data_IF_444423798817
#
_entry.id   IF_444423798817
#
_cell.length_a   1.000
_cell.length_b   1.000
_cell.length_c   1.000
_cell.angle_alpha   90.00
_cell.angle_beta   90.00
_cell.angle_gamma   90.00
#
_symmetry.space_group_name_H-M   'P 1'
#
loop_
_entity.id
_entity.type
_entity.pdbx_description
1 polymer ?
#
# COMPACT_ATOMS: atom_id res chain seq x y z
N UNK A 1 -23.69 18.78 -5.82
CA UNK A 1 -23.06 18.01 -4.53
C UNK A 1 -21.94 17.67 -5.61
N UNK A 2 -20.57 18.44 -5.47
CA UNK A 2 -19.23 18.34 -6.36
C UNK A 2 -19.21 16.69 -5.68
N UNK A 3 -19.06 16.06 -7.52
CA UNK A 3 -18.30 14.90 -7.27
C UNK A 3 -17.14 14.44 -7.29
N UNK A 4 -16.46 15.59 -7.20
CA UNK A 4 -15.08 15.39 -7.65
C UNK A 4 -13.98 14.36 -6.27
N UNK A 5 -13.57 13.61 -6.97
CA UNK A 5 -12.61 12.54 -5.74
C UNK A 5 -11.82 13.08 -5.49
N UNK A 6 -11.12 14.18 -6.02
CA UNK A 6 -9.53 15.12 -5.73
C UNK A 6 -10.09 16.10 -5.96
N UNK A 7 -9.44 17.48 -5.16
CA UNK A 7 -9.51 19.01 -5.61
C UNK A 7 -7.83 19.36 -6.44
N UNK A 8 -7.45 18.39 -6.31
CA UNK A 8 -5.57 19.00 -6.96
C UNK A 8 -4.96 17.56 -7.30
N UNK A 9 -4.34 17.74 -8.07
CA UNK A 9 -2.76 16.56 -8.62
C UNK A 9 -1.85 17.51 -8.31
N UNK A 10 -0.72 16.69 -8.15
CA UNK A 10 0.58 17.05 -7.73
C UNK A 10 1.58 15.92 -8.76
N UNK A 11 2.30 16.76 -9.93
CA UNK A 11 3.01 15.93 -10.61
C UNK A 11 4.58 16.26 -10.66
N UNK A 12 5.46 15.01 -10.52
CA UNK A 12 6.95 15.25 -10.87
C UNK A 12 7.18 15.03 -12.26
N UNK A 13 7.56 16.24 -12.64
CA UNK A 13 8.21 16.60 -13.92
C UNK A 13 9.36 16.39 -14.37
N UNK A 14 10.28 15.48 -13.37
CA UNK A 14 11.96 15.59 -12.95
C UNK A 14 12.65 16.58 -12.78
N UNK A 15 13.71 16.47 -13.44
CA UNK A 15 14.55 17.84 -13.09
C UNK A 15 15.69 16.30 -12.68
N UNK A 16 17.45 17.51 -12.85
CA UNK A 16 18.50 16.87 -12.20
C UNK A 16 18.80 16.83 -10.71
N UNK A 17 18.67 16.38 -10.08
CA UNK A 17 18.75 16.56 -8.35
C UNK A 17 20.79 15.38 -8.29
N UNK A 18 21.48 16.63 -7.79
CA UNK A 18 22.39 15.98 -7.19
C UNK A 18 22.99 15.36 -5.91
N UNK A 19 21.77 15.76 -5.17
CA UNK A 19 21.47 15.21 -3.57
C UNK A 19 21.39 13.52 -3.59
N UNK A 20 21.77 13.31 -2.67
CA UNK A 20 21.38 11.99 -2.37
C UNK A 20 20.81 11.16 -1.15
N UNK A 21 19.96 12.18 -0.87
CA UNK A 21 18.70 11.79 0.50
C UNK A 21 18.01 10.57 1.09
N UNK A 22 18.68 10.55 1.98
CA UNK A 22 17.79 8.84 2.28
C UNK A 22 16.44 8.76 2.17
N UNK A 23 15.71 9.79 2.37
CA UNK A 23 14.21 10.02 1.95
C UNK A 23 13.73 9.58 0.10
N UNK A 24 14.44 9.41 -0.42
CA UNK A 24 14.55 10.15 -1.47
C UNK A 24 14.24 8.60 -2.72
N UNK A 25 12.62 8.88 -3.24
CA UNK A 25 12.42 7.85 -3.97
C UNK A 25 13.25 7.58 -5.21
N UNK A 26 13.82 8.65 -5.96
CA UNK A 26 14.93 8.78 -7.13
C UNK A 26 16.35 7.98 -6.67
N UNK A 27 16.36 8.04 -5.03
CA UNK A 27 17.68 7.51 -4.70
C UNK A 27 18.26 5.96 -5.44
N UNK A 28 17.23 4.88 -5.32
CA UNK A 28 17.94 3.53 -5.64
C UNK A 28 17.91 3.58 -7.43
N UNK A 29 16.91 4.35 -7.85
CA UNK A 29 17.48 4.86 -9.58
C UNK A 29 18.31 5.55 -10.22
N UNK A 30 19.00 6.57 -9.35
CA UNK A 30 19.60 7.76 -9.95
C UNK A 30 21.06 6.94 -10.06
N UNK A 31 21.18 5.84 -9.44
CA UNK A 31 22.73 5.21 -9.76
C UNK A 31 22.66 4.23 -10.98
N UNK A 32 21.20 4.20 -11.64
CA UNK A 32 21.04 2.81 -12.76
C UNK A 32 20.74 3.92 -14.24
N UNK A 33 21.34 3.00 -15.26
CA UNK A 33 20.46 3.03 -16.43
C UNK A 33 19.43 3.27 -16.73
N UNK A 34 18.38 3.16 -15.50
CA UNK A 34 16.99 2.93 -15.59
C UNK A 34 16.97 4.49 -15.23
N UNK A 35 17.57 5.51 -15.10
CA UNK A 35 16.89 6.96 -14.43
C UNK A 35 16.27 7.66 -15.51
N UNK A 36 17.00 7.82 -16.36
CA UNK A 36 16.53 8.46 -17.92
C UNK A 36 15.62 7.39 -18.73
N UNK A 37 15.73 6.33 -18.96
CA UNK A 37 14.66 5.67 -19.34
C UNK A 37 13.58 5.42 -18.09
N UNK A 38 12.24 5.40 -19.42
CA UNK A 38 10.90 5.01 -18.87
C UNK A 38 10.26 5.88 -17.58
N UNK A 39 10.68 7.15 -18.08
CA UNK A 39 9.95 8.79 -17.37
C UNK A 39 8.73 8.57 -18.25
N UNK A 40 8.03 9.37 -17.71
CA UNK A 40 6.65 9.84 -18.37
C UNK A 40 7.24 10.76 -19.67
N UNK A 41 6.31 10.24 -20.81
CA UNK A 41 6.63 11.07 -22.35
C UNK A 41 5.45 12.33 -22.01
N UNK A 42 5.64 13.06 -22.89
CA UNK A 42 4.76 14.26 -22.92
C UNK A 42 3.42 14.07 -22.98
N UNK A 43 2.98 13.37 -23.96
CA UNK A 43 1.96 12.77 -24.27
C UNK A 43 0.88 12.11 -23.48
N UNK A 44 1.51 11.15 -22.76
CA UNK A 44 1.60 10.50 -21.08
C UNK A 44 0.95 11.67 -20.03
N UNK A 45 1.47 12.75 -19.58
CA UNK A 45 1.29 14.10 -19.33
C UNK A 45 0.17 14.65 -19.48
N UNK A 46 0.09 14.83 -21.13
CA UNK A 46 -1.24 15.48 -21.57
C UNK A 46 -2.31 14.52 -21.49
N UNK A 47 -2.28 13.51 -21.22
CA UNK A 47 -3.60 12.26 -21.12
C UNK A 47 -3.77 12.38 -19.48
N UNK A 48 -2.11 12.55 -18.65
CA UNK A 48 -3.03 12.24 -17.25
C UNK A 48 -3.63 13.99 -16.70
N UNK A 49 -4.01 15.07 -17.30
CA UNK A 49 -3.75 16.69 -17.08
C UNK A 49 -5.31 16.24 -18.04
N UNK A 50 -5.60 15.80 -19.01
CA UNK A 50 -6.99 15.70 -19.38
C UNK A 50 -7.75 14.77 -18.90
N UNK A 51 -7.29 13.70 -17.97
CA UNK A 51 -7.96 12.45 -16.90
C UNK A 51 -8.34 13.43 -15.99
N UNK A 52 -7.29 14.15 -14.96
CA UNK A 52 -7.59 14.65 -14.49
C UNK A 52 -8.33 16.15 -14.79
N UNK A 53 -9.08 16.88 -15.71
CA UNK A 53 -9.74 17.85 -15.87
C UNK A 53 -11.25 16.81 -16.29
N UNK A 54 -11.18 16.14 -16.97
CA UNK A 54 -12.55 15.09 -17.07
C UNK A 54 -12.88 15.09 -15.41
N UNK A 55 -11.89 14.37 -14.31
CA UNK A 55 -12.40 14.51 -12.72
C UNK A 55 -12.49 15.53 -12.14
N UNK A 56 -13.10 16.86 -13.12
CA UNK A 56 -13.60 18.10 -12.27
C UNK A 56 -12.19 18.41 -11.19
N UNK A 57 -10.97 18.00 -11.29
CA UNK A 57 -9.74 18.99 -10.23
C UNK A 57 -9.00 20.07 -10.61
N UNK A 58 -9.36 20.84 -9.94
CA UNK A 58 -9.37 22.88 -9.95
C UNK A 58 -8.14 22.94 -10.37
N UNK A 59 -6.87 22.31 -9.49
CA UNK A 59 -5.64 22.82 -9.63
C UNK A 59 -4.87 21.84 -9.67
N UNK A 60 -3.47 21.87 -10.22
CA UNK A 60 -2.29 21.24 -10.78
C UNK A 60 -1.40 21.93 -10.12
N UNK A 61 -0.50 21.07 -9.08
CA UNK A 61 0.81 20.97 -8.81
C UNK A 61 1.67 20.76 -9.37
N UNK A 62 2.90 21.69 -10.01
CA UNK A 62 3.96 20.72 -10.78
C UNK A 62 5.44 21.29 -10.06
N UNK A 63 5.87 20.18 -9.46
CA UNK A 63 7.12 19.43 -8.79
C UNK A 63 7.88 19.73 -10.00
N UNK A 64 9.10 20.64 -9.84
CA UNK A 64 10.47 21.17 -10.91
C UNK A 64 11.47 21.45 -9.85
N UNK A 65 12.89 20.41 -10.38
CA UNK A 65 14.51 21.01 -9.86
C UNK A 65 14.23 22.40 -10.22
N UNK A 66 14.59 23.04 -9.60
CA UNK A 66 15.64 24.43 -9.65
C UNK A 66 16.38 24.41 -10.48
N UNK A 67 17.49 23.33 -10.91
CA UNK A 67 18.69 23.09 -11.96
C UNK A 67 18.45 23.01 -13.59
N UNK A 68 17.07 22.46 -13.50
CA UNK A 68 16.90 21.93 -14.83
C UNK A 68 15.07 21.93 -15.06
N UNK A 69 14.26 22.76 -15.80
CA UNK A 69 13.20 22.49 -16.14
C UNK A 69 12.95 21.30 -17.17
N UNK A 70 12.00 20.69 -17.60
CA UNK A 70 11.64 19.76 -18.11
C UNK A 70 11.53 20.70 -19.47
N UNK A 71 12.02 19.99 -21.06
CA UNK A 71 11.41 20.61 -21.86
C UNK A 71 10.85 20.81 -22.13
N UNK A 72 9.56 20.38 -22.32
CA UNK A 72 7.33 20.41 -22.42
C UNK A 72 7.36 21.03 -21.21
N UNK A 73 7.77 22.02 -20.08
CA UNK A 73 7.09 22.61 -18.98
C UNK A 73 6.15 23.46 -20.25
N UNK A 74 6.29 24.45 -20.62
CA UNK A 74 6.02 25.62 -21.41
C UNK A 74 4.90 24.92 -22.29
N UNK A 75 4.51 23.48 -22.73
CA UNK A 75 3.42 23.45 -23.59
C UNK A 75 2.39 22.94 -22.42
N UNK A 76 3.06 21.92 -21.26
CA UNK A 76 2.08 21.76 -20.20
C UNK A 76 1.45 22.69 -19.56
N UNK A 77 1.64 24.31 -19.43
CA UNK A 77 1.22 25.01 -18.93
C UNK A 77 0.06 25.63 -19.63
N UNK A 78 0.80 26.04 -21.72
CA UNK A 78 -0.44 25.98 -22.00
C UNK A 78 -1.57 25.32 -22.04
N UNK A 79 -1.39 24.11 -22.16
CA UNK A 79 -2.65 22.92 -21.67
C UNK A 79 -3.30 23.45 -20.43
N UNK A 80 -2.86 23.42 -18.95
CA UNK A 80 -3.43 23.79 -17.96
C UNK A 80 -4.46 24.99 -17.99
N UNK A 81 -3.64 25.90 -18.19
CA UNK A 81 -4.07 27.19 -18.93
C UNK A 81 -5.98 27.16 -19.76
N UNK A 82 -5.78 26.64 -21.00
CA UNK A 82 -6.72 26.32 -22.12
C UNK A 82 -7.66 25.53 -21.25
N UNK A 83 -7.36 24.96 -19.95
CA UNK A 83 -8.08 23.69 -19.31
C UNK A 83 -9.08 24.82 -18.31
N UNK A 84 -8.69 25.90 -17.99
CA UNK A 84 -8.76 26.84 -17.06
C UNK A 84 -8.90 26.23 -15.72
N UNK A 85 -8.03 25.24 -15.17
CA UNK A 85 -7.41 25.24 -14.30
C UNK A 85 -5.88 25.74 -13.33
N UNK A 86 -6.17 25.91 -12.28
CA UNK A 86 -5.17 26.80 -11.17
C UNK A 86 -4.02 25.57 -11.36
N UNK A 87 -2.60 26.88 -11.29
CA UNK A 87 -1.65 26.63 -11.55
C UNK A 87 -0.51 26.72 -9.97
N UNK A 88 0.35 25.74 -9.79
CA UNK A 88 1.46 26.49 -8.72
C UNK A 88 2.25 25.81 -9.17
N UNK A 89 3.77 26.03 -9.46
CA UNK A 89 5.17 25.82 -9.60
C UNK A 89 5.60 25.53 -7.62
N UNK A 90 5.75 24.49 -7.43
CA UNK A 90 6.86 24.08 -6.78
C UNK A 90 8.34 23.77 -6.87
N UNK A 91 9.38 24.53 -6.65
CA UNK A 91 10.81 24.58 -6.70
C UNK A 91 11.51 23.56 -5.78
N UNK A 92 10.44 22.56 -4.65
CA UNK A 92 10.90 22.49 -3.84
C UNK A 92 10.15 20.87 -4.34
N UNK A 93 11.16 19.76 -4.77
CA UNK A 93 10.26 18.23 -4.59
C UNK A 93 10.09 17.90 -3.28
N UNK A 94 8.93 17.33 -3.03
CA UNK A 94 8.27 17.11 -1.63
C UNK A 94 9.81 15.65 -0.52
N UNK A 95 10.83 16.11 -1.47
CA UNK A 95 11.69 15.05 -0.74
C UNK A 95 12.53 15.68 0.53
N UNK A 96 11.82 16.71 1.64
CA UNK A 96 12.09 16.78 2.94
C UNK A 96 10.68 17.11 3.58
N UNK A 97 9.33 16.80 3.23
CA UNK A 97 8.45 16.52 4.24
C UNK A 97 8.48 16.23 5.24
N UNK A 98 9.47 16.85 6.09
CA UNK A 98 10.05 16.71 7.97
C UNK A 98 10.04 17.80 7.85
N UNK A 99 9.56 19.58 7.07
CA UNK A 99 9.52 20.34 7.62
C UNK A 99 8.21 20.68 8.51
N UNK A 100 8.47 20.16 9.74
CA UNK A 100 7.44 20.14 10.88
C UNK A 100 7.27 21.25 11.07
N UNK A 101 5.96 22.18 10.37
CA UNK A 101 5.22 22.83 11.06
C UNK A 101 5.06 22.93 12.23
N UNK A 102 5.12 23.45 13.38
CA UNK A 102 4.10 22.68 14.22
C UNK A 102 2.93 22.87 14.18
N UNK A 103 2.40 23.55 13.53
CA UNK A 103 0.98 24.24 13.47
C UNK A 103 0.45 22.61 12.11
N UNK A 104 1.28 22.40 11.66
CA UNK A 104 0.82 21.05 10.14
C UNK A 104 0.97 20.18 10.92
N UNK A 105 1.48 19.72 11.78
CA UNK A 105 1.03 18.33 12.56
C UNK A 105 -0.29 17.85 13.04
N UNK A 106 -0.98 18.75 12.95
CA UNK A 106 -2.50 19.03 13.54
C UNK A 106 -3.36 18.20 12.28
N UNK A 107 -3.21 18.70 11.40
CA UNK A 107 -4.07 18.07 9.96
C UNK A 107 -3.23 18.08 8.59
N UNK A 108 -2.82 17.08 7.86
CA UNK A 108 -2.49 16.95 6.91
C UNK A 108 -3.88 15.82 6.00
N UNK A 109 -4.56 16.57 5.74
CA UNK A 109 -5.75 16.00 4.57
C UNK A 109 -5.17 16.14 3.13
N UNK A 110 -3.65 15.56 3.00
CA UNK A 110 -3.59 15.83 1.22
C UNK A 110 -4.17 14.30 0.31
N UNK A 111 -4.21 13.47 1.39
CA UNK A 111 -4.85 12.26 1.10
C UNK A 111 -6.74 12.46 0.36
N UNK A 112 -6.73 13.05 1.23
CA UNK A 112 -8.19 13.18 0.84
C UNK A 112 -8.39 14.34 -0.63
N UNK A 113 -7.95 15.41 -0.77
CA UNK A 113 -7.61 16.48 -1.66
C UNK A 113 -7.04 16.37 -3.14
N UNK A 114 -6.08 15.72 -2.61
CA UNK A 114 -4.80 15.56 -3.86
C UNK A 114 -4.20 14.12 -3.76
N UNK A 115 -3.81 13.81 -4.89
CA UNK A 115 -2.69 12.77 -5.15
C UNK A 115 -1.37 13.23 -5.98
N UNK A 116 -0.44 12.69 -5.85
CA UNK A 116 1.33 12.70 -6.41
C UNK A 116 1.17 11.40 -7.22
N UNK A 117 1.18 12.04 -8.77
CA UNK A 117 2.27 10.89 -9.50
C UNK A 117 3.53 11.66 -9.52
N UNK A 118 4.40 10.33 -10.33
CA UNK A 118 5.85 10.58 -9.87
C UNK A 118 6.23 10.62 -10.99
N UNK A 119 7.44 10.99 -11.87
CA UNK A 119 7.74 10.66 -13.32
C UNK A 119 8.15 9.54 -13.96
N UNK A 120 7.53 8.43 -13.05
CA UNK A 120 7.19 7.27 -13.83
C UNK A 120 5.93 6.84 -14.27
N UNK A 121 4.86 7.90 -13.79
CA UNK A 121 3.30 7.51 -13.89
C UNK A 121 3.00 6.32 -12.53
N UNK A 122 3.93 6.22 -11.58
CA UNK A 122 3.37 5.96 -9.78
C UNK A 122 2.53 7.01 -9.68
N UNK A 123 1.11 6.67 -9.03
CA UNK A 123 0.23 7.47 -8.15
C UNK A 123 0.06 6.93 -6.77
N UNK A 124 0.49 8.51 -6.08
CA UNK A 124 0.58 7.78 -4.42
C UNK A 124 -0.46 8.61 -3.41
N UNK A 125 -1.23 8.36 -2.54
CA UNK A 125 -1.93 9.19 -1.87
C UNK A 125 -1.55 10.68 -1.11
N UNK A 126 -0.04 11.05 -1.25
CA UNK A 126 0.66 12.00 -1.14
C UNK A 126 2.04 11.53 -1.79
N UNK A 127 2.65 12.88 -1.66
CA UNK A 127 4.18 13.31 -2.02
C UNK A 127 4.97 12.10 -1.13
N UNK A 128 4.68 12.51 0.02
CA UNK A 128 5.74 12.19 1.25
C UNK A 128 5.72 10.28 1.55
N UNK A 129 3.83 10.07 1.10
CA UNK A 129 3.45 8.49 0.66
C UNK A 129 4.38 7.52 0.03
N UNK A 130 5.33 6.51 0.65
CA UNK A 130 6.14 5.44 -0.34
C UNK A 130 5.67 4.35 -0.67
N UNK A 131 3.95 4.31 -0.76
CA UNK A 131 3.01 3.56 -1.05
C UNK A 131 2.39 3.72 -2.45
N UNK A 132 2.99 3.22 -3.34
CA UNK A 132 2.28 3.39 -4.70
C UNK A 132 0.82 2.82 -4.36
N UNK A 133 -0.24 3.61 -5.19
CA UNK A 133 -1.26 2.78 -5.50
C UNK A 133 -2.27 2.32 -6.75
N UNK A 134 -1.20 2.71 -7.49
CA UNK A 134 -1.54 2.19 -9.38
C UNK A 134 -0.49 3.21 -9.99
N UNK A 135 -0.45 2.59 -11.29
CA UNK A 135 0.33 3.57 -12.43
C UNK A 135 -0.62 3.79 -13.59
N UNK A 136 -0.41 4.77 -14.07
CA UNK A 136 -1.23 5.84 -15.18
C UNK A 136 -1.26 4.89 -16.63
N UNK A 137 0.12 4.20 -16.66
CA UNK A 137 0.49 3.57 -17.84
C UNK A 137 -0.65 1.82 -18.03
N UNK A 138 -0.94 1.96 -16.52
CA UNK A 138 -2.11 0.54 -16.29
C UNK A 138 -3.31 0.78 -16.31
N UNK A 139 -3.90 1.84 -15.62
CA UNK A 139 -5.27 2.02 -15.58
C UNK A 139 -5.24 3.72 -15.52
N UNK A 140 -6.41 3.50 -15.76
CA UNK A 140 -7.12 5.38 -15.86
C UNK A 140 -6.76 6.07 -14.29
N UNK A 141 -6.56 7.12 -14.55
CA UNK A 141 -6.77 7.45 -12.78
C UNK A 141 -7.84 7.83 -11.88
N UNK A 142 -8.92 7.84 -12.93
CA UNK A 142 -10.38 7.84 -11.95
C UNK A 142 -10.72 5.75 -11.37
N UNK A 143 -10.17 5.42 -12.28
CA UNK A 143 -9.96 3.88 -11.93
C UNK A 143 -9.01 3.79 -10.59
N UNK A 144 -8.05 4.09 -10.89
CA UNK A 144 -6.67 3.66 -9.75
C UNK A 144 -7.42 4.84 -8.24
N UNK A 145 -7.94 6.16 -8.28
CA UNK A 145 -8.72 6.60 -7.37
C UNK A 145 -9.74 6.50 -6.69
N UNK A 146 -10.51 5.71 -7.32
CA UNK A 146 -11.60 4.79 -6.96
C UNK A 146 -11.50 3.39 -6.54
N UNK A 147 -10.90 2.89 -7.20
CA UNK A 147 -10.61 1.38 -6.45
C UNK A 147 -9.55 0.86 -5.43
N UNK A 148 -8.95 1.99 -5.07
CA UNK A 148 -7.85 1.89 -4.33
C UNK A 148 -8.27 1.84 -3.05
N UNK A 149 -7.60 0.66 -1.99
CA UNK A 149 -8.26 0.31 -0.89
C UNK A 149 -7.56 0.87 0.25
N UNK A 150 -6.00 1.57 -0.36
CA UNK A 150 -5.27 2.62 0.36
C UNK A 150 -6.12 3.64 0.74
N UNK A 151 -6.61 4.60 -0.48
CA UNK A 151 -6.92 5.87 -0.38
C UNK A 151 -8.64 5.53 0.59
N UNK A 152 -9.44 4.71 0.12
CA UNK A 152 -10.81 4.41 0.63
C UNK A 152 -10.65 4.32 2.44
N UNK A 153 -8.98 3.32 2.69
CA UNK A 153 -9.26 3.46 4.26
C UNK A 153 -8.67 5.08 4.66
N UNK A 154 -7.94 5.92 3.82
CA UNK A 154 -6.84 7.08 4.53
C UNK A 154 -7.97 7.81 4.50
N UNK A 155 -9.34 7.61 3.42
CA UNK A 155 -10.42 9.16 3.78
C UNK A 155 -10.98 8.61 4.42
N UNK A 156 -11.81 7.62 5.11
CA UNK A 156 -12.29 6.39 6.16
C UNK A 156 -11.64 6.53 7.07
N UNK A 157 -11.31 7.30 7.58
CA UNK A 157 -10.05 7.19 8.81
C UNK A 157 -10.62 7.16 10.09
N UNK A 158 -11.62 7.33 10.13
CA UNK A 158 -12.20 7.59 11.91
C UNK A 158 -12.94 6.07 12.58
N UNK A 159 -12.85 4.76 10.82
CA UNK A 159 -13.01 3.68 10.82
C UNK A 159 -11.94 2.62 10.80
N UNK A 160 -10.78 3.38 10.21
CA UNK A 160 -9.87 2.06 10.01
C UNK A 160 -8.34 2.17 10.72
N UNK A 161 -8.18 4.15 11.62
CA UNK A 161 -6.73 4.28 12.44
C UNK A 161 -6.98 2.43 13.95
N UNK A 162 -5.88 2.65 13.71
CA UNK A 162 -5.19 1.38 14.88
C UNK A 162 -4.28 2.14 15.97
N UNK A 163 -4.35 1.58 16.95
CA UNK A 163 -3.22 1.64 18.53
C UNK A 163 -4.11 2.79 19.12
N UNK A 164 -2.98 3.62 19.85
CA UNK A 164 -3.62 4.33 21.20
C UNK A 164 -4.24 5.56 20.46
N UNK A 165 -4.27 5.92 19.12
CA UNK A 165 -4.81 6.96 18.71
C UNK A 165 -6.27 7.34 18.07
N UNK A 166 -7.15 5.93 18.18
CA UNK A 166 -8.09 5.38 18.20
C UNK A 166 -9.16 6.27 19.37
N UNK A 167 -8.16 6.05 20.49
CA UNK A 167 -9.18 6.64 21.69
C UNK A 167 -8.41 7.78 22.39
N UNK A 168 -7.80 8.60 21.66
CA UNK A 168 -7.31 9.68 21.78
C UNK A 168 -8.07 11.03 21.46
N UNK A 169 -8.12 12.02 22.75
CA UNK A 169 -8.85 13.03 22.67
C UNK A 169 -8.90 13.69 22.09
N UNK A 170 -7.53 14.02 21.09
CA UNK A 170 -7.08 14.76 19.82
C UNK A 170 -7.47 14.26 18.39
N UNK A 171 -8.14 13.38 18.45
CA UNK A 171 -8.54 12.13 17.43
C UNK A 171 -9.79 12.96 16.32
N UNK A 172 -10.58 13.97 16.59
CA UNK A 172 -11.56 14.71 15.99
C UNK A 172 -11.01 15.51 14.97
N UNK A 173 -9.54 15.54 15.40
CA UNK A 173 -9.41 17.24 14.88
C UNK A 173 -7.93 16.75 14.23
N UNK A 174 -7.26 15.52 14.69
CA UNK A 174 -5.74 14.89 14.31
C UNK A 174 -5.94 13.77 13.68
N UNK A 175 -4.96 13.76 12.31
CA UNK A 175 -4.68 12.38 11.90
C UNK A 175 -3.47 12.17 11.71
N UNK A 176 -2.61 12.79 12.26
CA UNK A 176 -1.19 12.53 11.90
C UNK A 176 -0.90 12.40 10.49
N UNK A 177 0.61 12.26 10.41
CA UNK A 177 1.25 12.17 9.21
C UNK A 177 1.25 10.53 8.46
N UNK A 178 0.32 10.11 7.89
CA UNK A 178 0.64 9.23 7.31
C UNK A 178 1.70 8.52 6.46
N UNK A 179 2.19 9.47 5.84
CA UNK A 179 3.70 9.28 5.15
C UNK A 179 4.38 8.41 6.32
N UNK A 180 4.58 9.65 6.96
CA UNK A 180 5.47 8.80 8.47
C UNK A 180 5.39 7.87 9.18
N UNK A 181 4.14 8.11 9.31
CA UNK A 181 3.81 6.54 10.15
C UNK A 181 4.21 4.91 9.40
N UNK A 182 3.84 5.40 8.02
CA UNK A 182 4.67 4.28 7.50
C UNK A 182 5.94 4.06 6.76
N UNK A 183 6.46 4.91 6.80
CA UNK A 183 7.70 4.46 6.80
C UNK A 183 8.11 4.41 7.99
N UNK A 184 7.80 4.44 9.57
CA UNK A 184 8.19 3.91 10.63
C UNK A 184 8.00 2.85 10.85
N UNK A 185 6.77 2.21 10.43
CA UNK A 185 5.50 0.97 11.52
C UNK A 185 5.27 -0.08 10.24
N UNK A 186 5.55 0.24 8.55
CA UNK A 186 5.10 -0.39 7.83
C UNK A 186 3.41 -0.24 7.60
N UNK A 187 2.69 0.16 8.60
CA UNK A 187 1.54 0.33 8.64
C UNK A 187 1.41 2.20 8.31
N UNK A 188 0.26 2.07 7.24
CA UNK A 188 -0.47 3.28 7.41
C UNK A 188 -1.26 3.76 7.99
N UNK A 189 -1.88 2.84 8.88
CA UNK A 189 -3.31 3.37 9.96
C UNK A 189 -2.85 2.86 10.93
N UNK A 190 -1.31 2.95 11.31
CA UNK A 190 -1.01 2.62 12.78
C UNK A 190 -1.28 4.24 13.31
N UNK A 191 -0.83 4.07 14.74
CA UNK A 191 -0.08 5.66 15.47
C UNK A 191 0.94 5.49 14.90
N UNK A 192 1.19 7.14 14.95
CA UNK A 192 2.35 7.91 14.71
C UNK A 192 3.58 7.29 15.92
N UNK A 193 4.53 6.79 16.00
CA UNK A 193 5.28 6.56 17.14
C UNK A 193 6.24 8.02 17.44
N UNK A 194 6.06 8.78 16.40
CA UNK A 194 6.80 10.43 17.06
C UNK A 194 5.92 11.19 17.57
N UNK A 195 4.91 10.47 17.54
CA UNK A 195 3.68 11.46 18.49
C UNK A 195 3.81 11.83 19.96
N UNK A 196 4.17 13.12 20.72
CA UNK A 196 4.17 13.18 22.12
C UNK A 196 3.18 12.35 22.61
N UNK A 197 1.99 12.32 22.05
CA UNK A 197 0.75 11.18 22.59
C UNK A 197 0.62 9.74 23.04
N UNK A 198 1.93 9.29 22.16
CA UNK A 198 1.90 7.92 22.25
C UNK A 198 3.28 7.40 22.96
N UNK A 199 3.92 8.29 23.38
CA UNK A 199 5.64 8.36 23.88
C UNK A 199 5.60 6.93 24.76
N UNK A 200 4.78 7.43 25.69
CA UNK A 200 4.64 6.36 26.58
C UNK A 200 3.51 4.73 26.36
N UNK A 201 3.32 4.92 25.29
CA UNK A 201 2.32 3.65 24.74
C UNK A 201 2.66 3.36 22.94
N UNK A 202 4.33 3.06 23.18
CA UNK A 202 4.82 2.74 21.88
C UNK A 202 4.72 1.39 21.73
N UNK A 203 4.69 0.63 22.37
CA UNK A 203 4.04 -0.94 22.68
C UNK A 203 2.93 -1.47 22.62
N UNK A 204 1.56 -0.40 22.13
CA UNK A 204 0.46 -0.29 21.39
C UNK A 204 0.60 -0.17 20.48
N UNK A 205 1.66 0.03 19.41
CA UNK A 205 1.37 0.36 18.17
C UNK A 205 1.97 -0.97 17.18
N UNK A 206 1.17 -1.51 16.23
CA UNK A 206 1.60 -2.27 15.61
C UNK A 206 2.88 -1.68 14.25
N UNK A 207 3.80 -2.50 14.35
CA UNK A 207 5.26 -2.32 13.48
C UNK A 207 5.13 -3.84 12.58
N UNK A 208 5.75 -3.52 11.39
CA UNK A 208 5.69 -4.54 10.25
C UNK A 208 7.35 -5.11 10.58
N UNK A 209 7.65 -5.99 10.31
CA UNK A 209 7.37 -7.00 10.12
C UNK A 209 6.45 -7.48 11.62
N UNK A 210 5.57 -8.15 11.54
CA UNK A 210 4.81 -8.71 12.54
C UNK A 210 4.37 -10.64 12.74
N UNK A 211 4.09 -11.12 13.96
CA UNK A 211 3.61 -12.28 14.11
C UNK A 211 1.74 -12.42 13.45
N UNK A 212 1.49 -13.40 13.01
CA UNK A 212 -0.14 -13.34 11.53
C UNK A 212 -0.57 -14.19 13.63
N UNK A 213 -0.11 -14.85 14.38
CA UNK A 213 -1.43 -15.34 15.28
C UNK A 213 -2.32 -14.59 15.89
N UNK A 214 -2.73 -13.29 15.71
CA UNK A 214 -3.77 -11.91 16.03
C UNK A 214 -4.68 -11.99 14.87
N UNK A 215 -3.90 -12.49 13.88
CA UNK A 215 -4.71 -11.53 12.42
C UNK A 215 -5.39 -12.78 11.76
N UNK A 216 -5.44 -13.91 12.03
CA UNK A 216 -5.93 -15.20 11.60
C UNK A 216 -6.94 -16.48 12.67
N UNK A 217 -7.71 -16.83 12.21
CA UNK A 217 -8.31 -17.59 13.30
C UNK A 217 -7.72 -18.98 13.59
N UNK A 218 -6.90 -19.62 12.81
CA UNK A 218 -6.27 -20.40 13.10
C UNK A 218 -5.58 -20.89 13.89
N UNK A 219 -5.35 -21.76 14.65
CA UNK A 219 -4.47 -21.48 15.77
C UNK A 219 -3.62 -22.82 15.38
N UNK A 220 -2.36 -22.41 16.59
CA UNK A 220 -1.46 -23.72 16.62
C UNK A 220 -1.31 -24.97 16.08
N UNK A 221 -1.05 -25.61 14.98
CA UNK A 221 -0.99 -26.41 14.46
C UNK A 221 -1.60 -26.62 12.82
N UNK A 222 -2.83 -25.81 13.17
CA UNK A 222 -3.40 -25.75 11.64
C UNK A 222 -2.97 -24.18 11.06
N UNK A 223 -2.29 -23.60 11.83
CA UNK A 223 -1.69 -22.23 11.28
C UNK A 223 -0.09 -22.91 10.64
N UNK A 224 -0.62 -22.01 9.01
CA UNK A 224 0.91 -21.93 8.14
C UNK A 224 1.63 -21.13 7.87
N UNK A 225 0.96 -20.29 8.29
CA UNK A 225 1.96 -18.76 8.09
C UNK A 225 2.47 -18.28 9.72
N UNK A 226 3.56 -17.36 9.57
CA UNK A 226 3.88 -17.30 10.77
C UNK A 226 4.04 -15.91 11.44
N UNK A 227 4.71 -14.98 9.38
CA UNK A 227 4.56 -13.42 10.24
C UNK A 227 3.97 -12.66 8.75
N UNK A 228 3.62 -11.55 9.34
CA UNK A 228 3.53 -10.53 7.90
C UNK A 228 4.62 -9.49 7.69
N UNK A 229 4.98 -9.74 6.63
CA UNK A 229 6.44 -8.83 6.11
C UNK A 229 6.21 -7.75 5.78
N UNK A 230 5.29 -7.21 4.82
CA UNK A 230 4.80 -5.61 4.26
C UNK A 230 3.37 -5.94 4.31
N UNK A 231 2.76 -4.93 3.96
CA UNK A 231 1.36 -4.59 3.53
C UNK A 231 1.37 -3.38 2.36
N UNK A 232 1.19 -3.54 1.28
CA UNK A 232 0.82 -2.45 0.07
C UNK A 232 -0.68 -2.40 -0.48
N UNK A 233 -0.84 -1.64 -1.29
CA UNK A 233 -2.30 -1.82 -2.26
C UNK A 233 -2.83 -3.03 -2.84
N UNK A 234 -3.44 -3.76 -2.54
CA UNK A 234 -4.20 -5.21 -2.49
C UNK A 234 -2.92 -6.16 -2.53
N UNK A 235 -1.99 -5.97 -1.86
CA UNK A 235 -0.98 -6.85 -1.74
C UNK A 235 -0.24 -7.13 -0.34
N UNK A 236 0.20 -8.45 0.04
CA UNK A 236 1.07 -8.54 1.35
C UNK A 236 2.19 -9.75 0.95
N UNK A 237 2.84 -9.16 1.36
CA UNK A 237 4.32 -10.43 1.88
C UNK A 237 4.23 -11.10 3.00
N UNK A 238 3.84 -12.52 3.14
CA UNK A 238 4.11 -13.25 4.56
C UNK A 238 4.99 -14.02 4.51
N UNK A 239 5.00 -14.94 5.30
CA UNK A 239 6.48 -15.79 5.66
C UNK A 239 5.82 -17.06 6.36
N UNK A 240 5.79 -18.31 5.78
CA UNK A 240 5.72 -19.34 6.65
C UNK A 240 6.84 -20.10 6.83
N UNK A 241 6.64 -21.10 8.07
CA UNK A 241 8.09 -21.93 8.11
C UNK A 241 6.96 -22.72 9.28
N UNK A 242 7.35 -24.44 8.53
CA UNK A 242 6.57 -25.75 8.64
C UNK A 242 8.12 -26.26 10.09
N UNK A 243 7.78 -26.66 11.62
CA UNK A 243 8.32 -27.45 12.03
C UNK A 243 8.20 -28.74 11.61
N UNK A 244 8.92 -29.30 11.94
CA UNK A 244 9.04 -31.00 11.46
C UNK A 244 8.49 -31.58 11.88
N UNK A 245 7.79 -30.92 13.25
CA UNK A 245 6.34 -32.02 13.67
C UNK A 245 5.11 -31.70 13.73
N UNK A 246 5.04 -30.50 11.98
CA UNK A 246 4.29 -30.24 11.67
C UNK A 246 3.35 -31.74 10.93
N UNK A 247 2.04 -31.47 11.18
CA UNK A 247 0.58 -32.13 10.59
C UNK A 247 1.09 -32.38 8.55
N UNK A 248 1.75 -31.46 8.37
CA UNK A 248 1.67 -30.95 6.46
C UNK A 248 3.32 -31.71 6.12
N UNK A 249 3.87 -31.66 7.08
CA UNK A 249 5.39 -32.53 7.15
C UNK A 249 5.70 -34.00 6.62
N UNK A 250 5.49 -34.33 5.25
CA UNK A 250 6.09 -36.39 4.90
C UNK A 250 7.08 -36.69 6.14
N UNK A 251 6.79 -37.73 6.36
CA UNK A 251 8.18 -38.62 6.88
C UNK A 251 9.49 -38.68 6.38
N UNK A 252 9.46 -38.35 5.32
CA UNK A 252 10.77 -38.32 4.08
C UNK A 252 11.13 -36.40 4.63
N UNK A 253 10.57 -36.17 5.15
CA UNK A 253 10.74 -34.27 5.35
C UNK A 253 10.17 -33.69 4.66
N UNK A 254 9.47 -33.92 3.32
CA UNK A 254 9.01 -32.76 2.63
C UNK A 254 7.65 -32.31 2.85
N UNK A 255 7.35 -31.34 2.55
CA UNK A 255 6.17 -30.49 2.89
C UNK A 255 5.23 -31.21 1.70
N UNK A 256 3.64 -31.55 2.02
CA UNK A 256 2.86 -31.97 1.58
C UNK A 256 2.30 -30.59 0.53
N UNK A 257 2.11 -31.27 -0.34
CA UNK A 257 1.31 -30.02 -1.80
C UNK A 257 -0.18 -29.38 -1.41
N UNK A 258 -0.62 -29.74 -1.09
CA UNK A 258 -1.96 -29.47 -0.28
C UNK A 258 -1.93 -28.08 0.82
N UNK A 259 -0.60 -27.95 1.62
CA UNK A 259 -0.18 -27.10 1.91
C UNK A 259 0.29 -25.65 1.08
N UNK A 260 0.48 -25.86 0.15
CA UNK A 260 0.79 -25.17 -0.52
C UNK A 260 -0.84 -23.49 -0.74
N UNK A 261 -1.62 -24.65 -0.94
CA UNK A 261 -2.85 -23.96 -0.83
C UNK A 261 -3.49 -23.42 0.18
N UNK A 262 -3.06 -24.28 1.02
CA UNK A 262 -3.85 -23.56 2.56
C UNK A 262 -2.82 -22.41 3.13
N UNK A 263 -1.86 -22.17 2.91
CA UNK A 263 -0.91 -21.44 2.62
C UNK A 263 -1.01 -19.73 2.05
N UNK A 264 -1.28 -20.22 0.54
CA UNK A 264 -2.11 -18.96 -0.16
C UNK A 264 -3.31 -18.68 0.71
N UNK A 265 -4.58 -19.83 1.06
CA UNK A 265 -5.84 -19.33 1.69
C UNK A 265 -5.28 -18.73 2.96
N UNK A 266 -4.34 -18.99 3.72
CA UNK A 266 -4.53 -17.59 5.33
C UNK A 266 -3.20 -17.02 4.82
N UNK A 267 -2.93 -16.42 3.68
CA UNK A 267 -2.13 -15.27 3.73
C UNK A 267 -3.03 -14.20 2.89
N UNK A 268 -4.14 -14.48 2.72
CA UNK A 268 -5.46 -13.61 2.31
C UNK A 268 -6.30 -13.66 3.65
N UNK A 269 -6.53 -14.64 4.54
CA UNK A 269 -6.97 -14.18 5.64
C UNK A 269 -5.98 -12.87 6.52
N UNK A 270 -4.77 -13.90 6.23
CA UNK A 270 -3.42 -12.65 7.32
C UNK A 270 -3.90 -10.89 6.32
N UNK A 271 -3.98 -10.50 5.29
CA UNK A 271 -4.75 -9.23 4.68
C UNK A 271 -5.45 -9.14 5.35
N UNK A 272 -6.21 -9.37 5.51
CA UNK A 272 -8.10 -9.04 5.99
C UNK A 272 -8.08 -8.37 7.29
N UNK A 273 -7.44 -9.74 8.29
CA UNK A 273 -7.23 -9.54 9.78
C UNK A 273 -5.94 -8.75 9.93
N UNK A 274 -5.17 -8.07 9.27
CA UNK A 274 -4.13 -7.36 9.54
C UNK A 274 -5.13 -5.69 9.60
N UNK A 275 -5.50 -5.47 8.50
CA UNK A 275 -6.85 -4.17 7.77
C UNK A 275 -7.54 -3.91 9.34
N UNK A 276 -8.51 -5.14 9.49
CA UNK A 276 -9.19 -4.64 10.98
C UNK A 276 -8.69 -5.07 11.79
N UNK A 277 -7.25 -5.37 12.54
CA UNK A 277 -6.53 -5.75 13.74
C UNK A 277 -6.34 -4.30 14.24
N UNK A 278 -7.32 -4.38 15.52
CA UNK A 278 -7.21 -3.01 16.32
C UNK A 278 -8.12 -1.97 16.01
N UNK A 279 -8.97 -2.32 14.67
CA UNK A 279 -10.08 -1.10 14.34
C UNK A 279 -10.82 -0.96 15.43
N UNK A 280 -11.30 -2.52 16.29
CA UNK A 280 -12.19 -2.83 17.18
C UNK A 280 -13.35 -3.59 16.44
N UNK A 281 -13.63 -3.65 14.45
CA UNK A 281 -14.07 -4.62 13.95
C UNK A 281 -13.44 -5.60 14.20
N UNK A 282 -15.17 -6.86 14.12
CA UNK A 282 -14.42 -8.36 14.63
C UNK A 282 -13.76 -8.67 13.22
N UNK A 283 -12.90 -9.50 13.16
CA UNK A 283 -12.40 -10.08 12.24
C UNK A 283 -13.29 -10.88 12.15
N UNK A 284 -13.83 -11.20 10.37
CA UNK A 284 -15.07 -12.07 9.77
C UNK A 284 -14.02 -13.79 9.48
N UNK A 285 -15.02 -14.65 9.93
CA UNK A 285 -14.70 -15.53 9.13
C UNK A 285 -14.30 -15.72 8.04
N UNK A 286 -13.50 -16.87 7.25
CA UNK A 286 -13.12 -16.96 5.74
C UNK A 286 -13.37 -18.10 5.40
N UNK A 287 -13.40 -18.52 4.37
CA UNK A 287 -13.76 -20.12 3.47
C UNK A 287 -12.76 -19.40 2.21
N UNK A 288 -12.09 -20.91 2.25
CA UNK A 288 -11.51 -21.29 0.99
C UNK A 288 -12.09 -21.42 -0.01
N UNK A 289 -12.79 -21.09 -1.20
CA UNK A 289 -13.75 -21.58 -1.98
C UNK A 289 -13.35 -22.74 -3.09
N UNK A 290 -11.89 -22.03 -3.50
CA UNK A 290 -11.10 -22.92 -4.68
C UNK A 290 -10.05 -22.77 -4.29
N UNK A 291 -9.21 -23.03 -5.31
CA UNK A 291 -8.35 -23.20 -5.75
C UNK A 291 -8.03 -23.26 -7.57
N UNK A 292 -7.32 -22.14 -8.26
CA UNK A 292 -7.23 -22.84 -10.02
C UNK A 292 -5.91 -22.63 -10.15
N UNK A 293 -5.26 -23.02 -10.92
CA UNK A 293 -3.83 -22.87 -11.67
C UNK A 293 -3.03 -23.08 -10.84
N UNK A 294 -2.87 -24.27 -9.60
CA UNK A 294 -2.04 -23.96 -8.89
C UNK A 294 -0.85 -25.05 -9.57
N UNK A 295 0.11 -24.58 -9.66
CA UNK A 295 1.14 -25.05 -9.72
C UNK A 295 2.49 -25.06 -8.85
N UNK A 296 3.34 -26.49 -9.14
CA UNK A 296 4.32 -26.35 -8.12
C UNK A 296 5.52 -26.87 -8.85
N UNK A 297 6.15 -26.42 -8.82
CA UNK A 297 7.54 -26.51 -9.35
C UNK A 297 8.66 -27.24 -8.57
N UNK A 298 8.88 -27.20 -7.36
CA UNK A 298 9.99 -27.90 -6.45
C UNK A 298 9.31 -28.32 -5.50
N UNK A 299 9.55 -28.91 -4.37
CA UNK A 299 9.72 -29.64 -2.98
C UNK A 299 10.40 -28.89 -2.00
N UNK A 300 9.49 -28.63 -1.11
CA UNK A 300 9.94 -27.86 -0.07
C UNK A 300 9.95 -28.63 1.56
N UNK A 301 11.14 -28.35 2.26
CA UNK A 301 11.53 -29.36 3.78
C UNK A 301 10.94 -28.46 4.46
N UNK A 302 10.55 -30.14 5.84
CA UNK A 302 10.91 -28.72 7.19
C UNK A 302 11.92 -27.76 7.94
N UNK A 303 11.36 -26.25 8.14
CA UNK A 303 12.63 -25.82 8.27
C UNK A 303 12.60 -24.47 7.19
N UNK A 304 12.26 -25.26 6.40
CA UNK A 304 12.57 -23.93 4.69
C UNK A 304 11.97 -22.65 5.40
N UNK A 305 11.95 -21.35 5.14
CA UNK A 305 11.41 -20.25 4.81
C UNK A 305 10.99 -20.06 3.89
N UNK A 306 9.57 -20.23 3.62
CA UNK A 306 8.43 -19.99 2.26
C UNK A 306 8.60 -17.67 2.44
N UNK A 307 8.33 -17.94 1.37
CA UNK A 307 7.87 -16.19 1.31
C UNK A 307 7.04 -16.05 -0.01
N UNK A 308 5.47 -15.61 0.40
CA UNK A 308 4.71 -15.44 0.21
C UNK A 308 4.37 -14.14 -0.41
N UNK A 309 4.10 -14.22 -1.73
CA UNK A 309 3.62 -12.70 -2.18
C UNK A 309 2.29 -13.01 -2.95
N UNK A 310 1.34 -12.35 -2.16
CA UNK A 310 -0.01 -11.99 -2.25
C UNK A 310 -0.71 -11.14 -3.13
N UNK A 311 -2.07 -11.12 -3.94
CA UNK A 311 -2.07 -9.87 -4.69
C UNK A 311 -3.79 -10.07 -4.47
N UNK A 312 -4.65 -9.11 -4.24
CA UNK A 312 -6.18 -9.34 -3.93
C UNK A 312 -6.37 -8.99 -5.68
N UNK A 313 -6.54 -9.64 -6.67
CA UNK A 313 -7.04 -8.99 -7.96
C UNK A 313 -8.17 -8.67 -8.25
N UNK A 314 -9.25 -9.31 -7.69
CA UNK A 314 -10.75 -8.70 -7.95
C UNK A 314 -11.70 -9.02 -6.20
N UNK A 315 -12.48 -8.14 -6.35
CA UNK A 315 -13.25 -7.99 -5.20
C UNK A 315 -14.62 -7.62 -5.49
N UNK A 316 -15.56 -8.86 -5.27
CA UNK A 316 -17.25 -8.82 -5.82
C UNK A 316 -17.65 -9.46 -4.75
N UNK A 317 -18.61 -8.06 -3.57
CA UNK A 317 -19.08 -8.33 -2.84
C UNK A 317 -17.81 -8.87 -1.27
N UNK A 318 -18.18 -9.69 -0.75
CA UNK A 318 -17.67 -11.17 -0.06
C UNK A 318 -16.74 -12.04 -0.65
N UNK A 319 -16.65 -12.00 -2.11
CA UNK A 319 -16.22 -12.63 -2.53
C UNK A 319 -14.33 -12.25 -2.98
N UNK A 320 -13.65 -12.95 -3.02
CA UNK A 320 -12.67 -12.08 -2.96
C UNK A 320 -11.53 -13.47 -4.07
N UNK A 321 -10.68 -12.94 -4.74
CA UNK A 321 -10.04 -13.68 -5.95
C UNK A 321 -8.56 -12.93 -5.62
N UNK A 322 -7.40 -13.87 -5.27
CA UNK A 322 -6.48 -13.53 -5.06
C UNK A 322 -4.92 -14.76 -5.96
N UNK A 323 -4.35 -13.97 -6.56
CA UNK A 323 -2.93 -14.38 -6.55
C UNK A 323 -1.99 -14.56 -6.00
N UNK A 324 -1.64 -15.65 -5.73
CA UNK A 324 0.09 -15.50 -5.15
C UNK A 324 0.80 -16.40 -5.41
N UNK A 325 2.63 -15.99 -4.87
CA UNK A 325 3.58 -16.73 -5.36
C UNK A 325 4.46 -16.92 -4.27
N UNK A 326 4.81 -18.19 -4.33
CA UNK A 326 5.37 -18.86 -2.96
C UNK A 326 7.08 -19.03 -3.40
N UNK A 327 7.89 -18.59 -2.57
CA UNK A 327 9.32 -18.52 -2.85
C UNK A 327 10.25 -19.08 -1.86
N UNK A 328 11.18 -20.45 -2.12
CA UNK A 328 12.19 -20.68 -1.31
C UNK A 328 13.51 -19.83 -1.55
N UNK A 329 14.08 -19.06 -0.99
CA UNK A 329 16.02 -18.50 -0.85
C UNK A 329 15.46 -17.97 -2.80
N UNK A 330 14.80 -17.43 -3.06
CA UNK A 330 14.34 -16.37 -3.77
C UNK A 330 13.80 -17.47 -5.50
N UNK A 331 13.67 -18.74 -5.38
CA UNK A 331 13.42 -19.57 -6.17
C UNK A 331 12.12 -19.78 -6.12
N UNK A 332 11.13 -19.80 -7.45
CA UNK A 332 9.79 -19.76 -7.27
C UNK A 332 9.16 -21.47 -7.00
N UNK A 333 8.60 -21.72 -5.97
CA UNK A 333 8.09 -22.85 -5.74
C UNK A 333 6.90 -23.75 -5.80
N UNK A 334 5.96 -22.20 -5.66
CA UNK A 334 4.35 -22.28 -6.29
C UNK A 334 3.71 -21.40 -6.60
N UNK A 335 2.82 -21.40 -7.40
CA UNK A 335 2.11 -20.07 -7.99
C UNK A 335 0.58 -21.18 -7.78
N UNK A 336 -0.38 -20.09 -7.98
CA UNK A 336 -1.73 -19.92 -8.38
C UNK A 336 -2.94 -18.59 -7.97
N UNK A 337 -4.09 -19.44 -8.00
CA UNK A 337 -4.94 -18.35 -7.25
C UNK A 337 -5.55 -19.02 -6.78
N UNK A 338 -6.83 -18.29 -5.48
CA UNK A 338 -7.08 -18.87 -4.14
C UNK A 338 -8.43 -18.03 -4.80
N UNK A 339 -9.54 -18.77 -4.43
CA UNK A 339 -11.11 -18.00 -3.96
C UNK A 339 -11.41 -17.96 -2.85
N UNK A 340 -11.60 -17.15 -2.11
CA UNK A 340 -11.90 -16.67 -0.69
C UNK A 340 -13.59 -16.25 -0.62
N UNK A 341 -14.18 -16.97 0.28
CA UNK A 341 -15.39 -15.81 0.95
C UNK A 341 -15.02 -15.67 2.09
N UNK A 342 -15.64 -14.13 2.01
CA UNK A 342 -14.98 -13.48 3.66
C UNK A 342 -16.76 -13.61 4.28
N UNK A 343 -17.05 -13.81 5.73
CA UNK A 343 -17.97 -13.52 5.81
C UNK A 343 -18.65 -12.45 7.02
N UNK A 344 -19.61 -11.75 6.90
CA UNK A 344 -20.10 -10.79 8.09
C UNK A 344 -20.16 -11.29 9.33
N UNK A 345 -18.95 -10.44 10.10
CA UNK A 345 -18.42 -10.98 11.27
C UNK A 345 -19.60 -11.25 12.30
N UNK A 346 -19.83 -12.59 13.03
CA UNK A 346 -20.36 -13.09 13.85
C UNK A 346 -20.50 -13.02 15.13
N UNK A 347 -20.39 -12.31 16.23
CA UNK A 347 -20.52 -12.34 16.77
C UNK A 347 -20.27 -13.64 17.45
N UNK A 348 -19.20 -14.21 18.23
CA UNK A 348 -19.14 -15.28 18.95
C UNK A 348 -19.21 -15.22 20.36
N UNK A 349 -20.62 -14.66 20.61
CA UNK A 349 -21.13 -15.18 21.86
C UNK A 349 -21.43 -16.62 21.99
N UNK A 350 -20.80 -17.67 22.34
CA UNK A 350 -21.12 -18.91 22.53
C UNK A 350 -19.92 -19.74 23.70
#
# INVERSE_FOLDING_TARGET
MNNNIINSIEIDLGGSCNLNCFFCYLTKVKTSDKFNKNKLLLDEIIDLINQANELGVQKVILFNNSSNQHPDTAEILKLINKKNMQMEFSLTKPCNNLSVNENALIKCLKHKDSCFINLYGSVYPCAGMRLSIGNIRQNRLKKILFDSEVLANLKNHEFSIKGPCRKCDKFSNCYGCRARTFALTGDYLASDPLCPENQDKLEKITYLPMSVEKLVPQKQGMRVVTNLLTVKERYAKVESIFPANSPFIKKDGSLEEFAYMEVMAQSAGVMDGFEKFDTGKLSPGGFLIGGQKINIYAKTFAGDKLIIDIYKTTKFGNFGILTAKIYCKDILIAEGEVKIYQTDGVNNEI
#
